data_IF_700489383465
#
_entry.id   IF_700489383465
#
_cell.length_a   1.000
_cell.length_b   1.000
_cell.length_c   1.000
_cell.angle_alpha   90.00
_cell.angle_beta   90.00
_cell.angle_gamma   90.00
#
_symmetry.space_group_name_H-M   'P 1'
#
loop_
_entity.id
_entity.type
_entity.pdbx_description
1 polymer ?
#
# COMPACT_ATOMS: atom_id res chain seq x y z
N UNK A 1 7.51 23.26 8.52
CA UNK A 1 8.12 22.67 6.84
C UNK A 1 6.78 23.00 6.33
N UNK A 2 6.82 23.14 4.97
CA UNK A 2 5.48 23.00 4.28
C UNK A 2 5.98 21.65 2.93
N UNK A 3 5.39 21.09 3.52
CA UNK A 3 5.05 19.52 2.32
C UNK A 3 4.44 19.55 1.30
N UNK A 4 4.90 19.50 0.21
CA UNK A 4 4.44 18.74 -0.99
C UNK A 4 3.79 17.49 -1.35
N UNK A 5 2.74 16.91 -1.64
CA UNK A 5 3.17 15.39 -2.44
C UNK A 5 1.90 15.23 -3.69
N UNK A 6 2.74 14.97 -4.26
CA UNK A 6 2.51 14.49 -5.45
C UNK A 6 2.27 13.10 -5.79
N UNK A 7 0.63 12.95 -6.09
CA UNK A 7 0.47 11.50 -6.75
C UNK A 7 -0.16 11.17 -8.15
N UNK A 8 -0.45 10.30 -8.18
CA UNK A 8 -1.32 9.60 -9.64
C UNK A 8 -2.60 10.38 -9.94
N UNK A 9 -3.09 11.55 -8.55
CA UNK A 9 -4.39 11.79 -9.40
C UNK A 9 -5.76 11.12 -8.99
N UNK A 10 -6.71 12.64 -9.27
CA UNK A 10 -8.10 11.60 -9.03
C UNK A 10 -9.05 11.93 -7.62
N UNK A 11 -8.12 12.89 -6.83
CA UNK A 11 -8.68 13.29 -5.82
C UNK A 11 -8.06 14.69 -5.25
N UNK A 12 -9.59 15.22 -5.72
CA UNK A 12 -9.14 16.86 -5.30
C UNK A 12 -9.23 17.41 -3.73
N UNK A 13 -9.31 16.69 -2.94
CA UNK A 13 -9.57 17.08 -1.63
C UNK A 13 -9.48 15.81 -1.19
N UNK A 14 -8.67 15.89 0.60
CA UNK A 14 -8.10 14.98 0.92
C UNK A 14 -8.66 15.54 2.33
N UNK A 15 -9.64 14.69 3.00
CA UNK A 15 -10.07 14.94 4.23
C UNK A 15 -10.13 13.70 5.16
N UNK A 16 -10.27 14.05 6.30
CA UNK A 16 -10.31 13.09 7.46
C UNK A 16 -11.29 11.92 7.73
N UNK A 17 -12.89 12.91 7.59
CA UNK A 17 -13.67 12.55 7.44
C UNK A 17 -14.38 11.39 6.00
N UNK A 18 -13.14 11.28 5.33
CA UNK A 18 -14.03 11.06 3.99
C UNK A 18 -12.64 9.25 3.77
N UNK A 19 -13.30 8.71 3.41
CA UNK A 19 -12.45 7.32 3.13
C UNK A 19 -11.07 7.77 2.09
N UNK A 20 -10.41 6.68 2.96
CA UNK A 20 -8.87 7.59 2.30
C UNK A 20 -8.04 6.04 1.82
N UNK A 21 -7.40 6.13 0.75
CA UNK A 21 -6.09 5.12 0.51
C UNK A 21 -4.95 5.79 1.11
N UNK A 22 -4.19 4.57 0.87
CA UNK A 22 -2.28 4.71 1.83
C UNK A 22 -1.71 6.16 1.56
N UNK A 23 -2.07 6.86 0.51
CA UNK A 23 -1.11 8.34 -0.44
C UNK A 23 -2.21 9.39 0.51
N UNK A 24 -3.31 9.12 0.62
CA UNK A 24 -4.19 9.92 0.96
C UNK A 24 -4.29 10.51 2.56
N UNK A 25 -3.78 9.15 3.26
CA UNK A 25 -3.68 8.96 4.79
C UNK A 25 -2.62 9.47 4.94
N UNK A 26 -1.46 9.78 4.54
CA UNK A 26 -0.39 10.22 4.28
C UNK A 26 -0.22 11.86 4.21
N UNK A 27 -1.31 12.36 2.93
CA UNK A 27 -1.20 14.03 2.55
C UNK A 27 -1.86 13.88 3.93
N UNK A 28 -2.87 14.14 4.13
CA UNK A 28 -3.81 14.19 5.60
C UNK A 28 -2.66 14.16 6.90
N UNK A 29 -2.16 13.22 7.04
CA UNK A 29 -1.71 13.10 8.65
C UNK A 29 -0.33 14.28 8.90
N UNK A 30 0.14 14.37 7.34
CA UNK A 30 1.27 15.36 7.06
C UNK A 30 1.49 16.85 6.76
N UNK A 31 -0.61 16.68 7.03
CA UNK A 31 -1.14 18.21 6.57
C UNK A 31 -0.40 18.85 5.62
N UNK A 32 -0.29 18.11 4.39
CA UNK A 32 0.89 18.63 3.59
C UNK A 32 -0.28 18.86 2.34
N UNK A 33 0.44 19.78 1.32
CA UNK A 33 -0.25 20.28 0.01
C UNK A 33 -0.40 18.95 -1.39
N UNK A 34 -1.50 18.97 -1.29
CA UNK A 34 -2.14 17.75 -2.63
C UNK A 34 -1.82 17.89 -3.94
N UNK A 35 -1.04 18.16 -4.82
CA UNK A 35 -0.77 17.70 -6.38
C UNK A 35 -1.15 16.52 -7.13
N UNK A 36 -2.04 16.41 -7.75
CA UNK A 36 -2.37 15.52 -8.83
C UNK A 36 -1.43 15.89 -10.07
N UNK A 37 0.08 14.73 -9.55
CA UNK A 37 0.70 14.82 -10.87
C UNK A 37 0.13 15.00 -12.28
N UNK A 38 -1.25 14.51 -12.73
CA UNK A 38 -1.87 14.64 -14.10
C UNK A 38 -2.21 16.54 -14.32
N UNK A 39 -2.47 17.69 -12.66
CA UNK A 39 -2.32 18.45 -13.48
C UNK A 39 -0.95 19.24 -14.02
N UNK A 40 -0.37 18.84 -13.15
CA UNK A 40 1.35 19.52 -13.38
C UNK A 40 2.49 18.83 -14.33
N UNK A 41 2.10 17.96 -15.25
CA UNK A 41 2.15 17.76 -16.27
C UNK A 41 1.79 17.84 -17.89
N UNK A 42 0.85 19.06 -17.66
CA UNK A 42 -0.13 19.25 -18.95
C UNK A 42 0.63 20.15 -19.94
N UNK A 43 0.97 19.67 -20.91
CA UNK A 43 1.84 20.15 -22.34
C UNK A 43 2.14 21.59 -22.31
N UNK A 44 0.79 22.31 -21.89
CA UNK A 44 0.72 23.39 -22.48
C UNK A 44 0.97 24.49 -21.45
N UNK A 45 0.98 24.24 -19.88
CA UNK A 45 1.56 25.03 -19.19
C UNK A 45 2.57 24.17 -18.06
N UNK A 46 3.84 24.66 -18.17
CA UNK A 46 4.41 23.82 -17.01
C UNK A 46 3.76 24.98 -15.14
N UNK A 47 3.43 23.48 -14.88
CA UNK A 47 2.72 24.44 -13.80
C UNK A 47 3.20 24.77 -12.34
N UNK A 48 4.99 24.09 -12.60
CA UNK A 48 5.68 24.90 -11.66
C UNK A 48 6.33 26.06 -12.04
N UNK A 49 6.18 26.75 -13.03
CA UNK A 49 6.06 28.15 -13.22
C UNK A 49 4.77 28.78 -12.69
N UNK A 50 3.65 27.99 -12.50
CA UNK A 50 2.57 28.45 -12.04
C UNK A 50 2.55 28.29 -10.43
N UNK A 51 3.08 27.25 -9.64
CA UNK A 51 3.30 27.36 -8.26
C UNK A 51 4.17 28.65 -7.46
N UNK A 52 3.55 29.13 -7.33
CA UNK A 52 4.04 30.50 -6.29
C UNK A 52 4.03 30.11 -4.88
N UNK A 53 4.06 28.77 -4.35
CA UNK A 53 4.73 28.59 -3.09
C UNK A 53 5.77 27.41 -3.27
N UNK A 54 6.79 27.45 -2.53
CA UNK A 54 7.93 27.06 -2.44
C UNK A 54 7.92 25.83 -1.32
N UNK A 55 8.47 24.66 -1.39
CA UNK A 55 8.34 23.69 -0.58
C UNK A 55 9.66 23.25 0.59
N UNK A 56 9.57 23.14 1.76
CA UNK A 56 10.92 22.28 2.16
C UNK A 56 10.99 20.72 1.68
N UNK A 57 9.67 20.40 1.85
CA UNK A 57 10.03 18.73 1.06
C UNK A 57 8.54 18.30 0.08
N UNK A 58 9.10 17.56 -0.66
CA UNK A 58 7.87 16.59 -1.96
C UNK A 58 8.17 15.41 -1.40
N UNK A 59 6.98 15.11 -1.05
CA UNK A 59 6.47 13.04 -1.61
C UNK A 59 6.62 12.79 -2.95
N UNK A 60 6.79 11.81 -3.82
CA UNK A 60 6.36 11.55 -4.87
C UNK A 60 5.80 10.03 -5.10
N UNK A 61 5.10 9.72 -5.58
CA UNK A 61 4.54 8.52 -6.06
C UNK A 61 4.26 8.53 -7.22
N UNK A 62 5.42 7.39 -8.08
CA UNK A 62 5.33 7.66 -9.17
C UNK A 62 4.49 6.36 -9.70
N UNK A 63 3.29 6.93 -10.19
CA UNK A 63 2.26 5.55 -10.32
C UNK A 63 2.68 4.42 -11.46
N UNK A 64 2.72 3.34 -11.28
CA UNK A 64 3.07 2.02 -12.15
C UNK A 64 1.65 2.21 -13.23
N UNK A 65 2.25 1.25 -13.95
CA UNK A 65 1.41 0.93 -15.14
C UNK A 65 0.52 0.30 -14.90
N UNK A 66 -1.07 1.26 -15.40
CA UNK A 66 -1.79 0.37 -14.86
C UNK A 66 -2.06 -0.25 -16.47
N UNK A 67 -1.70 -1.41 -16.56
CA UNK A 67 -1.81 -2.51 -17.51
C UNK A 67 -3.02 -3.20 -17.00
N UNK A 68 -4.51 -2.52 -16.91
CA UNK A 68 -6.02 -2.66 -16.54
C UNK A 68 -6.55 -1.62 -17.47
N UNK A 69 -7.07 -1.91 -18.38
CA UNK A 69 -8.67 -1.99 -18.48
C UNK A 69 -9.72 -1.70 -17.88
N UNK A 70 -9.31 -0.65 -16.77
CA UNK A 70 -10.11 -0.10 -15.60
C UNK A 70 -10.80 1.14 -16.39
N UNK A 71 -11.91 1.39 -17.25
CA UNK A 71 -12.01 1.93 -17.85
C UNK A 71 -12.54 3.51 -17.97
N UNK A 72 -11.90 4.07 -17.15
CA UNK A 72 -12.24 5.47 -16.47
C UNK A 72 -10.81 5.76 -16.30
N UNK A 73 -9.76 5.20 -16.39
CA UNK A 73 -8.23 6.17 -16.31
C UNK A 73 -7.14 5.53 -16.97
N UNK A 74 -7.29 5.98 -18.33
CA UNK A 74 -6.25 5.57 -19.07
C UNK A 74 -5.39 7.24 -18.39
N UNK A 75 -4.40 7.16 -17.24
CA UNK A 75 -3.58 8.29 -16.97
C UNK A 75 -2.41 8.43 -18.33
N UNK A 76 -2.41 9.38 -18.59
CA UNK A 76 -1.35 9.62 -19.74
C UNK A 76 0.09 9.87 -18.76
N UNK A 77 0.38 9.92 -17.27
CA UNK A 77 0.94 9.64 -16.94
C UNK A 77 1.53 8.81 -15.64
N UNK A 78 1.41 7.64 -16.12
CA UNK A 78 2.06 6.28 -15.47
C UNK A 78 3.29 6.51 -15.92
N UNK A 79 4.19 5.38 -15.59
CA UNK A 79 5.36 4.91 -15.89
C UNK A 79 5.69 5.09 -17.30
N UNK A 80 4.71 4.47 -17.45
CA UNK A 80 5.06 3.92 -18.94
C UNK A 80 4.70 5.37 -20.02
N UNK A 81 3.49 5.78 -19.67
CA UNK A 81 3.57 7.15 -20.89
C UNK A 81 4.85 8.28 -20.40
N UNK A 82 5.38 8.52 -19.13
CA UNK A 82 6.00 9.38 -18.90
C UNK A 82 7.43 8.66 -18.95
N UNK A 83 7.68 7.13 -19.49
CA UNK A 83 9.34 7.22 -19.81
C UNK A 83 9.29 7.39 -21.29
N UNK A 84 8.16 7.23 -22.19
CA UNK A 84 7.99 6.82 -23.44
C UNK A 84 8.62 8.63 -24.09
N UNK A 85 8.36 9.56 -22.94
CA UNK A 85 8.21 11.12 -23.00
C UNK A 85 9.61 11.66 -22.60
N UNK A 86 10.49 10.32 -22.01
CA UNK A 86 11.41 10.56 -21.26
C UNK A 86 11.53 11.89 -20.52
N UNK A 87 10.36 11.99 -19.68
CA UNK A 87 9.72 13.21 -18.55
C UNK A 87 11.02 13.16 -17.54
N UNK A 88 10.98 14.48 -17.40
CA UNK A 88 12.04 14.71 -16.07
C UNK A 88 11.41 15.03 -14.67
N UNK A 89 10.25 14.17 -14.29
CA UNK A 89 9.39 14.60 -13.47
C UNK A 89 10.29 14.65 -11.82
N UNK A 90 10.99 14.09 -11.48
CA UNK A 90 11.82 14.47 -10.27
C UNK A 90 12.60 15.86 -10.54
N UNK A 91 13.32 16.35 -11.28
CA UNK A 91 13.79 16.91 -11.71
C UNK A 91 13.04 18.74 -11.83
N UNK A 92 12.17 18.42 -12.08
CA UNK A 92 11.10 19.25 -12.69
C UNK A 92 10.35 19.27 -11.03
N UNK A 93 10.21 18.43 -10.24
CA UNK A 93 9.45 18.94 -8.73
C UNK A 93 10.39 19.57 -7.87
N UNK A 94 12.17 19.59 -8.29
CA UNK A 94 13.08 20.20 -7.70
C UNK A 94 13.38 21.58 -7.51
N UNK A 95 12.58 22.10 -8.56
CA UNK A 95 12.23 23.66 -9.08
C UNK A 95 11.16 24.22 -7.98
N UNK A 96 10.32 23.12 -6.85
CA UNK A 96 9.57 24.02 -6.41
C UNK A 96 9.60 23.37 -4.71
N UNK A 97 10.59 22.24 -4.83
CA UNK A 97 10.72 21.87 -3.09
C UNK A 97 12.76 21.45 -3.22
N UNK A 98 12.90 21.73 -2.31
CA UNK A 98 14.07 21.71 -1.39
C UNK A 98 14.78 20.28 -1.61
N UNK A 99 13.83 19.26 -1.17
CA UNK A 99 14.14 17.81 -0.96
C UNK A 99 13.31 17.24 -1.63
N UNK A 100 12.99 16.27 -2.63
CA UNK A 100 12.52 15.06 -2.68
C UNK A 100 12.35 14.15 -2.78
N UNK A 101 11.37 13.03 -2.30
CA UNK A 101 11.46 11.77 -1.72
C UNK A 101 10.43 11.11 -2.62
N UNK A 102 11.01 9.97 -3.05
CA UNK A 102 10.11 9.04 -4.12
C UNK A 102 9.63 7.76 -3.06
N UNK A 103 8.15 7.85 -2.80
CA UNK A 103 7.36 6.61 -2.35
C UNK A 103 7.57 5.69 -3.05
N UNK A 104 7.68 4.54 -2.25
CA UNK A 104 7.57 3.49 -3.08
C UNK A 104 5.65 2.78 -2.55
N UNK A 105 4.83 2.15 -3.43
CA UNK A 105 3.94 1.72 -2.72
C UNK A 105 3.67 0.31 -2.60
N UNK A 106 4.88 -0.33 -3.20
CA UNK A 106 4.88 -1.57 -3.32
C UNK A 106 6.11 -1.99 -3.11
N UNK A 107 6.38 -3.60 -2.69
CA UNK A 107 8.12 -4.58 -3.07
C UNK A 107 8.57 -4.52 -4.15
N UNK A 108 9.83 -4.03 -3.89
CA UNK A 108 10.90 -4.05 -4.94
C UNK A 108 10.36 -5.22 -6.40
N UNK A 109 10.06 -6.64 -5.85
CA UNK A 109 9.72 -7.00 -7.21
C UNK A 109 8.50 -6.62 -7.96
N UNK A 110 7.98 -5.91 -7.88
CA UNK A 110 6.83 -5.39 -8.33
C UNK A 110 6.93 -4.65 -9.43
N UNK A 111 8.40 -3.92 -9.57
CA UNK A 111 9.25 -2.93 -10.53
C UNK A 111 9.27 -3.99 -11.35
N UNK A 112 10.03 -4.98 -11.19
CA UNK A 112 10.35 -5.94 -12.38
C UNK A 112 9.72 -6.65 -13.54
N UNK A 113 8.45 -6.34 -13.11
CA UNK A 113 7.12 -6.91 -14.73
C UNK A 113 6.98 -5.75 -15.12
N UNK A 114 7.64 -4.33 -15.54
CA UNK A 114 7.78 -3.26 -16.59
C UNK A 114 8.85 -3.33 -17.64
N UNK A 115 8.66 -3.22 -18.66
CA UNK A 115 9.74 -3.05 -19.76
C UNK A 115 10.90 -2.54 -19.43
N UNK A 116 11.97 -2.94 -19.61
CA UNK A 116 13.56 -2.61 -19.19
C UNK A 116 13.65 -1.03 -19.71
N UNK A 117 13.09 -0.36 -20.35
CA UNK A 117 13.00 1.09 -20.97
C UNK A 117 12.04 1.73 -19.99
N UNK A 118 11.45 1.49 -19.77
CA UNK A 118 10.24 2.17 -18.30
C UNK A 118 11.37 1.98 -17.40
N UNK A 119 11.99 0.81 -16.43
CA UNK A 119 12.53 0.76 -15.57
C UNK A 119 14.06 1.66 -15.46
N UNK A 120 14.32 1.61 -16.88
CA UNK A 120 15.80 2.79 -17.00
C UNK A 120 15.37 3.89 -16.94
N UNK A 121 14.15 4.28 -17.12
CA UNK A 121 13.68 5.53 -17.38
C UNK A 121 13.28 5.88 -15.09
N UNK A 122 12.84 5.24 -15.14
CA UNK A 122 12.36 5.59 -13.51
C UNK A 122 13.52 5.32 -12.50
N UNK A 123 14.52 4.28 -12.69
CA UNK A 123 15.75 4.20 -12.45
C UNK A 123 16.85 5.72 -12.21
N UNK A 124 16.43 6.45 -13.05
CA UNK A 124 16.70 7.83 -13.44
C UNK A 124 16.37 8.86 -12.80
N UNK A 125 14.56 8.48 -12.12
CA UNK A 125 14.02 9.01 -11.82
C UNK A 125 14.58 9.12 -10.44
N UNK A 126 14.77 7.68 -9.80
CA UNK A 126 15.17 7.49 -8.49
C UNK A 126 16.61 7.78 -7.93
N UNK A 127 17.32 8.19 -8.84
CA UNK A 127 18.81 8.61 -8.97
C UNK A 127 19.27 10.20 -9.06
N UNK A 128 17.75 11.05 -9.36
CA UNK A 128 17.71 11.95 -9.20
C UNK A 128 16.83 12.61 -7.92
N UNK A 129 16.44 11.74 -7.18
CA UNK A 129 15.79 11.79 -5.66
C UNK A 129 16.63 11.98 -4.76
N UNK A 130 16.22 12.77 -3.70
CA UNK A 130 17.39 12.94 -2.75
C UNK A 130 16.99 12.07 -1.35
N UNK A 131 16.31 10.88 -1.79
CA UNK A 131 15.76 9.74 -0.94
C UNK A 131 14.53 8.78 -1.70
N UNK A 132 14.21 7.76 -0.82
CA UNK A 132 13.21 7.12 -1.03
C UNK A 132 12.86 6.44 0.09
N UNK A 133 11.51 6.59 0.28
CA UNK A 133 10.70 5.97 1.14
C UNK A 133 9.94 4.36 0.69
N UNK A 134 10.04 3.56 1.81
CA UNK A 134 9.56 1.81 1.57
C UNK A 134 8.88 1.71 2.45
N UNK A 135 7.76 0.96 1.81
CA UNK A 135 7.22 0.15 3.60
C UNK A 135 7.46 -0.91 4.17
N UNK A 136 7.96 -1.55 3.64
CA UNK A 136 8.83 -2.62 3.93
C UNK A 136 10.62 -2.83 3.90
N UNK A 137 11.17 -3.58 4.88
CA UNK A 137 12.80 -3.43 5.26
C UNK A 137 13.01 -3.73 4.01
N UNK A 138 12.25 -5.11 3.45
CA UNK A 138 13.33 -5.86 2.76
C UNK A 138 13.57 -5.11 1.20
N UNK A 139 12.83 -3.80 0.91
CA UNK A 139 13.19 -3.01 -0.21
C UNK A 139 14.28 -2.11 0.21
N UNK A 140 14.50 -1.38 1.69
CA UNK A 140 16.14 -0.59 1.99
C UNK A 140 17.05 -1.17 1.21
N UNK A 141 17.62 -2.69 1.03
CA UNK A 141 18.87 -2.98 0.28
C UNK A 141 18.68 -2.53 -1.26
N UNK A 142 17.69 -3.22 -1.69
CA UNK A 142 17.51 -3.30 -3.01
C UNK A 142 17.29 -1.67 -3.56
N UNK A 143 16.93 -0.84 -2.76
CA UNK A 143 17.08 0.64 -3.57
C UNK A 143 18.22 1.64 -2.82
N UNK A 144 18.96 1.12 -1.81
CA UNK A 144 20.47 1.29 -2.13
C UNK A 144 21.63 0.96 -2.89
N UNK A 145 20.99 -0.50 -3.00
CA UNK A 145 21.86 -0.86 -4.09
C UNK A 145 22.03 -0.34 -5.36
N UNK A 146 20.30 0.16 -5.76
CA UNK A 146 20.62 0.61 -7.31
C UNK A 146 20.87 2.55 -7.24
N UNK A 147 20.63 3.37 -6.61
CA UNK A 147 20.29 4.26 -6.23
C UNK A 147 21.72 5.46 -5.17
N UNK A 148 22.26 4.36 -4.82
CA UNK A 148 23.17 5.05 -3.71
C UNK A 148 22.70 6.56 -2.36
N UNK A 149 21.39 7.15 -2.93
CA UNK A 149 20.39 7.56 -2.48
C UNK A 149 20.09 6.83 -0.44
N UNK A 150 19.56 7.82 0.22
CA UNK A 150 18.96 7.32 1.53
C UNK A 150 17.70 6.47 1.17
N UNK A 151 18.02 5.84 2.27
CA UNK A 151 16.62 4.94 2.11
C UNK A 151 15.77 4.54 3.51
N UNK A 152 14.34 4.92 3.82
CA UNK A 152 13.83 5.04 5.44
C UNK A 152 12.71 3.83 5.24
N UNK A 153 12.48 3.80 5.77
CA UNK A 153 11.22 2.90 6.54
C UNK A 153 10.11 3.88 6.73
N UNK A 154 9.16 3.56 6.22
CA UNK A 154 7.83 4.47 6.70
C UNK A 154 6.47 3.64 6.00
N UNK A 155 5.94 3.13 7.13
CA UNK A 155 4.81 2.16 7.17
C UNK A 155 4.03 2.93 6.75
N UNK A 156 2.84 2.16 5.67
CA UNK A 156 1.40 2.46 5.50
C UNK A 156 0.71 2.75 6.74
N UNK A 157 -0.33 3.93 6.41
CA UNK A 157 -1.02 4.73 7.39
C UNK A 157 -2.55 4.53 7.07
N UNK A 158 -3.25 4.41 8.57
CA UNK A 158 -4.40 3.97 8.42
C UNK A 158 -5.24 5.56 9.40
N UNK A 159 -6.07 6.21 8.60
CA UNK A 159 -7.04 7.04 9.83
C UNK A 159 -8.02 6.31 9.88
N UNK A 160 -7.83 6.38 11.32
CA UNK A 160 -8.89 5.95 12.29
C UNK A 160 -10.00 6.33 12.20
N UNK A 161 -10.79 7.44 11.81
CA UNK A 161 -11.58 8.65 12.14
C UNK A 161 -12.60 8.02 11.31
N UNK A 162 -13.97 7.83 11.90
CA UNK A 162 -14.88 7.66 11.50
C UNK A 162 -15.06 6.39 11.06
N UNK A 163 -14.43 4.73 11.32
CA UNK A 163 -14.53 3.63 10.94
C UNK A 163 -15.67 3.48 11.92
N UNK A 164 -16.13 2.87 11.15
CA UNK A 164 -17.57 1.83 11.60
C UNK A 164 -17.46 0.15 11.75
N UNK A 165 -17.87 -0.58 12.60
CA UNK A 165 -17.78 -1.69 12.47
C UNK A 165 -18.96 -2.96 13.11
N UNK A 166 -18.73 -4.23 12.27
CA UNK A 166 -20.05 -4.62 13.08
C UNK A 166 -19.98 -5.44 14.25
N UNK A 167 -21.11 -5.64 15.34
CA UNK A 167 -21.00 -6.20 16.21
C UNK A 167 -20.76 -7.63 16.18
N UNK A 168 -21.01 -8.27 15.07
CA UNK A 168 -21.37 -9.48 14.65
C UNK A 168 -20.07 -10.02 13.91
N UNK A 169 -19.32 -11.07 14.32
CA UNK A 169 -18.06 -11.88 13.53
C UNK A 169 -19.41 -13.19 13.13
N UNK A 170 -18.98 -13.23 12.19
CA UNK A 170 -19.78 -14.33 11.11
C UNK A 170 -18.61 -15.39 10.63
N UNK A 171 -18.50 -16.37 10.85
CA UNK A 171 -17.88 -17.71 10.10
C UNK A 171 -17.80 -17.71 8.49
N UNK A 172 -16.01 -16.58 8.35
CA UNK A 172 -16.14 -16.04 7.05
C UNK A 172 -14.55 -15.73 7.31
N UNK A 173 -13.87 -15.84 5.67
CA UNK A 173 -13.24 -15.74 5.64
C UNK A 173 -12.71 -14.91 4.28
N UNK A 174 -11.89 -13.72 4.61
CA UNK A 174 -11.47 -12.42 3.52
C UNK A 174 -10.36 -12.77 2.90
N UNK A 175 -10.38 -13.15 1.91
CA UNK A 175 -9.57 -13.51 0.91
C UNK A 175 -8.63 -12.64 0.40
N UNK A 176 -7.59 -11.70 0.94
CA UNK A 176 -6.99 -10.24 0.45
C UNK A 176 -7.02 -10.65 -1.04
N UNK A 177 -6.38 -9.23 -1.75
CA UNK A 177 -5.92 -9.40 -3.17
C UNK A 177 -6.72 -8.90 -4.11
N UNK A 178 -5.80 -8.07 -5.47
CA UNK A 178 -6.48 -8.31 -6.90
C UNK A 178 -6.53 -9.91 -7.11
N UNK A 179 -7.26 -10.40 -7.75
CA UNK A 179 -7.11 -11.60 -8.94
C UNK A 179 -6.01 -11.28 -9.93
N UNK A 180 -5.67 -10.36 -10.50
CA UNK A 180 -4.58 -10.37 -11.57
C UNK A 180 -3.69 -10.81 -11.60
N UNK A 181 -3.01 -11.66 -12.25
CA UNK A 181 -1.74 -12.42 -12.40
C UNK A 181 -0.80 -11.62 -11.74
N UNK A 182 -0.31 -10.72 -11.80
CA UNK A 182 0.65 -9.98 -11.18
C UNK A 182 0.26 -9.76 -9.32
N UNK A 183 -0.74 -10.32 -8.77
CA UNK A 183 -1.22 -10.35 -7.05
C UNK A 183 -1.10 -11.90 -7.36
N UNK A 184 -0.57 -12.57 -8.18
CA UNK A 184 -0.90 -13.67 -7.31
C UNK A 184 -1.61 -14.77 -6.32
N UNK A 185 -2.67 -13.87 -6.66
CA UNK A 185 -4.04 -14.50 -5.63
C UNK A 185 -4.30 -16.48 -5.40
N UNK A 186 -3.64 -17.19 -6.04
CA UNK A 186 -3.91 -18.81 -5.76
C UNK A 186 -3.68 -18.99 -4.70
N UNK A 187 -2.15 -18.41 -4.48
CA UNK A 187 -1.81 -18.78 -2.48
C UNK A 187 -2.86 -18.39 -1.87
N UNK A 188 -3.26 -17.01 -1.50
CA UNK A 188 -4.19 -17.10 -0.41
C UNK A 188 -5.62 -17.61 -1.33
N UNK A 189 -5.98 -18.20 -2.15
CA UNK A 189 -7.31 -19.50 -1.90
C UNK A 189 -7.17 -20.31 -2.05
N UNK A 190 -5.71 -20.96 -1.44
CA UNK A 190 -5.69 -22.21 -1.24
C UNK A 190 -5.63 -22.40 0.03
N UNK A 191 -5.08 -20.95 1.18
CA UNK A 191 -5.44 -20.87 2.37
C UNK A 191 -6.56 -20.82 2.81
N UNK A 192 -7.32 -19.84 2.03
CA UNK A 192 -8.77 -19.49 2.52
C UNK A 192 -9.50 -20.70 2.35
N UNK A 193 -9.52 -21.95 1.13
CA UNK A 193 -10.14 -22.74 1.07
C UNK A 193 -9.77 -23.99 2.20
N UNK A 194 -8.48 -23.67 2.85
CA UNK A 194 -8.01 -24.46 3.96
C UNK A 194 -8.70 -24.42 5.24
N UNK A 195 -9.82 -23.38 5.59
CA UNK A 195 -10.82 -22.92 6.44
C UNK A 195 -12.14 -23.50 6.11
N UNK A 196 -12.42 -24.11 5.04
CA UNK A 196 -13.64 -25.10 4.55
C UNK A 196 -14.79 -23.70 5.14
N UNK A 197 -14.92 -22.83 4.86
CA UNK A 197 -16.05 -21.59 5.35
C UNK A 197 -15.72 -20.98 3.72
N UNK A 198 -17.20 -19.99 3.81
CA UNK A 198 -17.66 -19.02 2.97
C UNK A 198 -16.67 -17.96 2.82
N UNK A 199 -15.73 -18.05 1.47
CA UNK A 199 -14.66 -16.89 1.27
C UNK A 199 -15.44 -15.60 0.47
N UNK A 200 -14.59 -14.86 1.15
CA UNK A 200 -15.02 -13.44 0.59
C UNK A 200 -13.87 -12.53 -0.24
N UNK A 201 -14.01 -12.14 -1.15
CA UNK A 201 -13.16 -10.74 -1.89
C UNK A 201 -13.78 -9.97 -2.99
N UNK A 202 -12.84 -8.99 -3.36
CA UNK A 202 -12.87 -7.99 -4.18
C UNK A 202 -12.90 -8.22 -5.44
N UNK A 203 -14.40 -7.77 -6.02
CA UNK A 203 -14.42 -8.51 -8.06
C UNK A 203 -13.40 -6.73 -8.59
N UNK A 204 -12.56 -7.37 -9.08
CA UNK A 204 -11.39 -6.66 -9.59
C UNK A 204 -11.74 -7.18 -11.51
N UNK A 205 -11.80 -5.88 -11.99
CA UNK A 205 -11.25 -5.93 -13.43
C UNK A 205 -12.21 -6.98 -14.44
N UNK A 206 -11.29 -7.03 -15.80
CA UNK A 206 -11.93 -7.91 -16.60
C UNK A 206 -11.07 -9.47 -16.34
N UNK A 207 -10.44 -9.63 -16.01
CA UNK A 207 -9.77 -11.18 -16.39
C UNK A 207 -10.89 -12.13 -15.43
N UNK A 208 -12.06 -12.01 -15.00
CA UNK A 208 -12.43 -12.93 -13.93
C UNK A 208 -13.68 -13.82 -14.22
N UNK A 209 -13.54 -13.80 -15.74
CA UNK A 209 -14.82 -14.52 -16.49
C UNK A 209 -15.02 -15.95 -16.22
N UNK A 210 -14.26 -16.48 -15.10
CA UNK A 210 -14.11 -18.05 -14.82
C UNK A 210 -14.15 -17.73 -13.22
N UNK A 211 -14.23 -16.93 -12.29
CA UNK A 211 -13.63 -16.71 -11.01
C UNK A 211 -14.82 -17.31 -10.40
N UNK A 212 -16.34 -17.21 -10.69
CA UNK A 212 -17.29 -17.67 -10.34
C UNK A 212 -17.09 -18.96 -9.90
N UNK A 213 -16.23 -20.09 -10.13
CA UNK A 213 -15.92 -21.52 -10.32
C UNK A 213 -14.96 -21.54 -8.64
N UNK A 214 -14.46 -20.82 -8.33
CA UNK A 214 -13.55 -20.31 -7.08
C UNK A 214 -13.82 -20.68 -5.68
N UNK A 215 -15.23 -20.78 -5.81
CA UNK A 215 -16.20 -20.55 -4.79
C UNK A 215 -15.90 -19.47 -3.61
N UNK A 216 -15.40 -17.95 -4.52
CA UNK A 216 -15.51 -16.71 -3.72
C UNK A 216 -16.61 -16.18 -4.33
N UNK A 217 -17.14 -15.90 -2.67
CA UNK A 217 -17.95 -14.87 -2.60
C UNK A 217 -17.46 -13.33 -3.16
N UNK A 218 -17.76 -12.70 -4.85
CA UNK A 218 -16.85 -11.33 -4.73
C UNK A 218 -18.12 -9.88 -3.97
N UNK A 219 -17.63 -9.06 -3.02
CA UNK A 219 -18.07 -8.47 -3.10
C UNK A 219 -17.97 -6.97 -4.07
N UNK A 220 -19.15 -6.28 -4.49
CA UNK A 220 -18.72 -5.28 -5.15
C UNK A 220 -18.07 -4.03 -5.28
N UNK A 221 -17.48 -3.60 -6.00
CA UNK A 221 -16.67 -2.50 -5.12
C UNK A 221 -17.11 -1.54 -4.24
N UNK A 222 -16.64 -1.28 -3.61
CA UNK A 222 -16.69 -0.19 -2.37
C UNK A 222 -16.12 1.01 -1.56
N UNK A 223 -16.48 1.92 -1.26
CA UNK A 223 -15.22 2.39 -0.05
C UNK A 223 -14.73 2.06 0.61
N UNK A 224 -13.64 2.59 1.05
CA UNK A 224 -13.09 2.03 2.48
C UNK A 224 -13.98 2.03 3.54
N UNK A 225 -14.76 2.59 3.78
CA UNK A 225 -15.01 2.67 5.37
C UNK A 225 -16.37 1.66 5.17
N UNK A 226 -17.03 1.34 4.10
CA UNK A 226 -17.84 0.51 3.74
C UNK A 226 -17.31 -1.26 3.76
N UNK A 227 -16.06 -0.87 2.99
CA UNK A 227 -14.88 -2.31 3.18
C UNK A 227 -14.65 -2.82 4.62
N UNK A 228 -14.06 -1.41 5.29
CA UNK A 228 -13.85 -2.53 7.03
C UNK A 228 -15.16 -2.28 7.67
N UNK A 229 -16.45 -1.95 7.45
CA UNK A 229 -17.43 -2.43 8.00
C UNK A 229 -17.92 -4.25 7.78
N UNK A 230 -17.66 -4.32 6.31
CA UNK A 230 -17.49 -5.94 5.45
C UNK A 230 -16.65 -6.53 6.47
N UNK A 231 -15.37 -5.86 6.38
CA UNK A 231 -14.08 -7.02 6.93
C UNK A 231 -14.38 -7.46 8.26
N UNK A 232 -15.13 -6.32 8.97
CA UNK A 232 -14.97 -6.33 10.40
C UNK A 232 -16.18 -7.81 10.63
N UNK A 233 -16.78 -7.87 9.77
CA UNK A 233 -18.02 -9.08 10.51
C UNK A 233 -17.49 -10.33 9.74
N UNK A 234 -15.79 -10.50 9.11
CA UNK A 234 -15.22 -11.57 8.94
C UNK A 234 -14.39 -12.44 9.90
N UNK A 235 -14.25 -13.53 10.20
CA UNK A 235 -13.84 -14.25 11.01
C UNK A 235 -11.91 -14.67 10.98
N UNK A 236 -11.23 -14.30 9.96
CA UNK A 236 -10.21 -14.81 9.16
C UNK A 236 -10.18 -14.07 8.05
N UNK A 237 -8.92 -13.46 8.07
CA UNK A 237 -8.43 -12.76 7.03
C UNK A 237 -7.16 -13.60 6.46
N UNK A 238 -6.64 -13.58 4.99
CA UNK A 238 -5.54 -13.86 4.18
C UNK A 238 -5.44 -13.29 3.08
N UNK A 239 -3.62 -12.94 3.60
CA UNK A 239 -3.27 -11.98 2.50
C UNK A 239 -1.79 -12.82 2.10
N UNK A 240 -1.64 -13.36 0.73
CA UNK A 240 -0.40 -13.56 0.34
C UNK A 240 0.29 -12.47 -0.63
N UNK A 241 -0.33 -11.42 -0.71
CA UNK A 241 0.20 -10.91 -1.91
C UNK A 241 1.28 -9.94 -2.00
N UNK A 242 2.38 -9.76 -2.93
CA UNK A 242 3.86 -9.38 -3.06
C UNK A 242 3.98 -8.18 -3.01
N UNK A 243 3.02 -7.29 -4.21
CA UNK A 243 3.38 -6.28 -4.39
C UNK A 243 1.98 -5.57 -3.17
N UNK A 244 2.24 -5.83 -1.66
CA UNK A 244 1.77 -4.63 -1.08
C UNK A 244 2.07 -3.81 0.16
N UNK A 245 1.60 -2.26 0.32
CA UNK A 245 2.05 -2.08 1.11
C UNK A 245 1.88 -1.83 2.90
N UNK A 246 0.91 -3.31 2.79
CA UNK A 246 0.44 -3.61 3.91
C UNK A 246 -0.33 -3.43 4.55
N UNK A 247 -1.52 -2.61 3.55
CA UNK A 247 -2.89 -1.63 4.06
C UNK A 247 -3.50 -3.13 4.80
N UNK A 248 -3.66 -4.24 4.02
CA UNK A 248 -4.94 -4.89 4.68
C UNK A 248 -4.83 -5.89 5.52
N UNK A 249 -3.18 -6.32 6.28
CA UNK A 249 -2.86 -6.66 7.79
C UNK A 249 -3.11 -5.72 8.25
N UNK A 250 -3.27 -4.22 8.02
CA UNK A 250 -3.44 -3.51 9.33
C UNK A 250 -4.63 -3.36 9.23
N UNK A 251 -5.52 -3.55 8.41
CA UNK A 251 -6.90 -3.09 8.69
C UNK A 251 -7.53 -4.56 9.63
N UNK A 252 -6.30 -5.69 9.45
CA UNK A 252 -7.17 -6.99 10.13
C UNK A 252 -6.97 -6.81 11.56
N UNK A 253 -5.59 -6.11 11.51
CA UNK A 253 -4.91 -5.86 13.25
C UNK A 253 -5.91 -5.14 14.14
N UNK A 254 -6.42 -3.45 13.43
CA UNK A 254 -7.30 -2.69 13.75
C UNK A 254 -8.17 -3.90 14.18
N UNK A 255 -8.58 -4.19 13.51
CA UNK A 255 -10.19 -5.10 13.81
C UNK A 255 -9.82 -6.30 14.62
N UNK A 256 -8.92 -6.38 15.05
CA UNK A 256 -8.76 -7.67 15.88
C UNK A 256 -8.96 -9.50 14.66
N UNK A 257 -8.69 -8.96 13.45
CA UNK A 257 -8.74 -10.36 12.70
C UNK A 257 -7.78 -10.94 12.94
N UNK A 258 -7.55 -11.82 12.68
CA UNK A 258 -5.97 -13.41 12.35
C UNK A 258 -6.29 -13.01 11.44
N UNK A 259 -4.82 -12.89 10.43
CA UNK A 259 -4.49 -12.64 9.12
C UNK A 259 -3.42 -13.51 8.72
N UNK A 260 -3.26 -14.18 8.35
CA UNK A 260 -2.31 -15.22 7.92
C UNK A 260 -1.94 -14.51 6.37
N UNK A 261 -0.41 -14.67 6.26
CA UNK A 261 0.65 -14.20 5.13
C UNK A 261 1.88 -14.34 5.37
N UNK A 262 2.37 -13.53 4.01
CA UNK A 262 4.12 -14.01 4.00
C UNK A 262 4.59 -13.02 4.71
N UNK A 263 5.92 -13.13 5.53
CA UNK A 263 7.12 -12.12 6.07
C UNK A 263 7.67 -11.04 5.15
N UNK A 264 7.76 -11.15 4.28
CA UNK A 264 7.80 -10.09 3.28
C UNK A 264 6.97 -8.71 3.38
N UNK A 265 6.10 -8.55 3.68
CA UNK A 265 5.62 -7.58 4.71
C UNK A 265 5.51 -7.32 5.47
N UNK A 266 6.01 -5.89 6.11
CA UNK A 266 6.14 -5.86 7.87
C UNK A 266 5.02 -5.35 8.22
N UNK A 267 3.77 -4.93 7.54
CA UNK A 267 2.30 -4.63 8.71
C UNK A 267 1.94 -6.49 9.00
N UNK A 268 2.37 -7.54 7.80
CA UNK A 268 2.21 -8.68 8.32
C UNK A 268 3.18 -9.50 9.19
N UNK A 269 3.98 -9.07 9.34
CA UNK A 269 5.19 -9.70 9.81
C UNK A 269 5.33 -9.30 11.12
N UNK A 270 5.29 -7.84 11.59
CA UNK A 270 5.17 -6.67 12.69
C UNK A 270 3.63 -7.20 13.65
N UNK A 271 2.55 -7.24 13.11
CA UNK A 271 1.37 -7.32 13.43
C UNK A 271 0.70 -8.79 13.54
N UNK A 272 1.26 -10.22 12.96
CA UNK A 272 0.91 -11.03 13.41
C UNK A 272 2.12 -12.09 13.05
N UNK A 273 3.06 -11.88 13.59
CA UNK A 273 4.47 -12.68 13.61
C UNK A 273 3.99 -14.34 13.97
N UNK A 274 3.24 -14.61 14.40
CA UNK A 274 2.55 -16.07 14.71
C UNK A 274 1.78 -16.63 13.43
N UNK A 275 1.47 -15.78 12.78
CA UNK A 275 1.00 -15.81 10.87
C UNK A 275 1.45 -15.50 9.89
N UNK A 276 2.39 -15.59 10.29
CA UNK A 276 3.45 -15.41 8.92
C UNK A 276 4.44 -15.89 8.66
N UNK A 277 4.64 -16.36 7.59
CA UNK A 277 5.50 -17.61 7.14
C UNK A 277 6.57 -17.20 6.17
N UNK A 278 7.22 -17.72 5.74
CA UNK A 278 8.39 -17.78 4.38
C UNK A 278 7.47 -17.53 2.87
N UNK A 279 7.80 -16.95 2.49
CA UNK A 279 6.93 -17.06 0.40
C UNK A 279 6.86 -18.23 0.56
N UNK A 280 5.97 -18.72 -0.29
CA UNK A 280 5.81 -20.10 -1.14
C UNK A 280 5.94 -21.09 0.09
N UNK A 281 5.43 -20.98 1.54
CA UNK A 281 5.70 -22.19 2.46
C UNK A 281 4.03 -22.08 2.21
N UNK A 282 3.03 -22.66 1.59
CA UNK A 282 1.89 -23.16 1.60
C UNK A 282 1.78 -24.82 2.79
N UNK A 283 2.65 -24.85 2.84
CA UNK A 283 1.95 -26.15 4.23
C UNK A 283 1.95 -25.65 5.44
N UNK A 284 2.95 -24.91 5.99
CA UNK A 284 3.07 -24.07 6.71
C UNK A 284 1.85 -23.13 7.18
N UNK A 285 1.54 -22.28 5.93
CA UNK A 285 -0.01 -21.32 6.04
C UNK A 285 -0.93 -22.30 6.59
N UNK A 286 -1.55 -23.53 5.88
CA UNK A 286 -2.60 -24.53 5.75
C UNK A 286 -2.67 -24.97 7.24
N UNK A 287 -1.11 -25.34 7.75
CA UNK A 287 -1.39 -26.14 9.18
C UNK A 287 -1.92 -24.67 10.01
N UNK A 288 -1.35 -23.02 10.00
CA UNK A 288 -2.07 -22.39 10.55
C UNK A 288 -2.88 -22.35 10.56
N UNK A 289 -3.99 -22.32 9.45
CA UNK A 289 -5.41 -21.95 9.15
C UNK A 289 -6.26 -22.72 10.18
N UNK A 290 -5.87 -24.01 9.94
CA UNK A 290 -6.12 -25.66 10.51
C UNK A 290 -6.34 -25.10 12.41
N UNK A 291 -4.90 -24.41 12.92
CA UNK A 291 -4.96 -24.15 14.27
C UNK A 291 -5.77 -23.40 14.68
N UNK A 292 -6.09 -22.27 13.91
CA UNK A 292 -6.65 -21.22 14.11
C UNK A 292 -8.03 -21.39 14.06
N UNK A 293 -8.91 -22.35 13.41
CA UNK A 293 -10.02 -23.02 13.69
C UNK A 293 -10.19 -23.68 14.83
N UNK A 294 -9.54 -24.52 15.06
CA UNK A 294 -9.58 -25.73 16.24
C UNK A 294 -8.89 -25.50 17.45
N UNK A 295 -8.18 -24.24 17.65
CA UNK A 295 -8.01 -24.00 18.90
C UNK A 295 -8.45 -22.02 19.10
N UNK A 296 -8.96 -22.10 19.89
CA UNK A 296 -10.05 -21.00 19.98
C UNK A 296 -8.73 -20.44 20.90
N UNK A 297 -8.61 -20.89 21.67
CA UNK A 297 -7.50 -19.58 22.95
C UNK A 297 -6.14 -19.24 21.92
N UNK A 298 -5.73 -19.72 20.77
CA UNK A 298 -4.81 -19.51 19.73
C UNK A 298 -5.67 -18.15 19.19
N UNK A 299 -6.71 -18.78 18.45
CA UNK A 299 -7.16 -17.47 17.85
C UNK A 299 -7.69 -16.35 18.67
N UNK A 300 -7.77 -15.92 19.91
CA UNK A 300 -8.17 -15.32 20.68
C UNK A 300 -7.00 -14.72 20.81
N UNK A 301 -5.94 -15.48 21.60
CA UNK A 301 -4.95 -14.45 21.80
C UNK A 301 -3.89 -13.81 20.78
N UNK A 302 -3.98 -14.06 19.31
CA UNK A 302 -3.90 -13.53 18.25
C UNK A 302 -4.67 -12.30 17.98
N UNK A 303 -5.52 -12.62 17.57
CA UNK A 303 -7.21 -11.49 17.86
C UNK A 303 -6.64 -10.46 18.80
N UNK A 304 -6.57 -10.15 19.91
CA UNK A 304 -5.67 -9.26 20.64
C UNK A 304 -4.29 -8.73 20.85
N UNK A 305 -3.33 -9.97 20.84
CA UNK A 305 -1.65 -9.70 20.46
C UNK A 305 -1.98 -8.74 19.37
N UNK A 306 -2.40 -9.05 18.21
CA UNK A 306 -2.41 -8.11 16.73
C UNK A 306 -2.99 -6.52 17.34
N UNK A 307 -4.30 -6.29 18.01
CA UNK A 307 -4.72 -4.92 18.39
C UNK A 307 -3.71 -3.93 19.14
N UNK A 308 -3.20 -5.12 19.98
CA UNK A 308 -2.10 -4.22 21.25
C UNK A 308 -0.83 -4.12 20.14
N UNK A 309 -0.24 -4.69 19.19
CA UNK A 309 0.75 -4.21 18.06
C UNK A 309 0.32 -3.07 17.39
N UNK A 310 -1.02 -3.27 16.97
CA UNK A 310 -1.24 -2.06 15.89
C UNK A 310 -1.16 -0.83 16.86
N UNK A 311 -1.52 -0.68 18.17
CA UNK A 311 -1.58 0.46 19.16
C UNK A 311 0.04 0.98 19.39
N UNK A 312 0.85 -0.47 19.51
CA UNK A 312 2.09 0.28 19.61
C UNK A 312 3.16 1.00 18.39
N UNK A 313 2.83 0.29 17.16
CA UNK A 313 3.43 0.55 15.98
C UNK A 313 3.24 1.31 14.98
N UNK A 314 1.89 1.09 14.89
CA UNK A 314 0.85 1.48 13.61
C UNK A 314 0.14 3.16 13.32
N UNK A 315 -0.21 3.34 14.86
CA UNK A 315 -0.73 4.78 14.93
C UNK A 315 -0.31 5.45 14.44
N UNK A 316 -1.21 6.59 14.07
CA UNK A 316 -0.68 8.14 13.43
C UNK A 316 0.39 8.92 13.90
N UNK A 317 0.40 8.64 15.80
CA UNK A 317 1.41 9.48 15.95
C UNK A 317 2.99 8.40 16.01
N UNK A 318 3.08 7.34 15.89
CA UNK A 318 4.15 6.47 15.62
C UNK A 318 4.27 6.79 13.71
N UNK A 319 3.32 6.63 13.03
CA UNK A 319 3.61 7.21 11.50
C UNK A 319 4.29 8.76 11.76
N UNK A 320 3.82 9.76 12.51
CA UNK A 320 4.70 10.55 12.72
C UNK A 320 5.79 11.15 13.07
N UNK A 321 6.28 10.46 14.58
CA UNK A 321 7.59 10.45 15.22
C UNK A 321 7.99 9.72 13.97
N UNK A 322 7.90 8.57 12.84
CA UNK A 322 9.42 7.91 12.14
C UNK A 322 9.48 9.39 10.79
N UNK A 323 8.08 9.52 10.48
CA UNK A 323 8.58 10.97 9.40
C UNK A 323 9.57 12.03 9.74
N UNK A 324 9.19 12.43 11.34
CA UNK A 324 9.92 13.58 11.83
C UNK A 324 11.76 12.77 12.00
N UNK A 325 12.26 11.53 12.25
CA UNK A 325 13.25 11.04 12.35
C UNK A 325 13.83 11.30 10.86
N UNK A 326 12.87 11.21 10.22
CA UNK A 326 13.46 11.39 8.36
C UNK A 326 13.62 12.42 8.09
N UNK A 327 12.91 13.49 8.71
CA UNK A 327 13.44 15.54 8.49
C UNK A 327 14.59 15.67 9.13
N UNK A 328 14.64 14.94 10.72
CA UNK A 328 15.64 15.07 11.26
C UNK A 328 17.35 14.82 10.84
N UNK A 329 17.04 13.98 9.60
CA UNK A 329 18.03 13.57 9.40
C UNK A 329 18.49 13.98 8.02
N UNK A 330 17.59 14.93 6.99
CA UNK A 330 18.07 15.67 6.75
C UNK A 330 18.48 17.09 6.99
N UNK A 331 17.89 17.61 7.89
CA UNK A 331 18.17 18.68 8.75
C UNK A 331 19.67 18.72 9.17
N UNK A 332 20.07 17.59 9.64
CA UNK A 332 21.52 17.24 10.55
C UNK A 332 22.65 16.85 9.43
N UNK A 333 22.22 16.66 8.17
CA UNK A 333 23.04 16.93 7.09
C UNK A 333 23.18 17.73 5.36
N UNK A 334 22.61 19.06 6.20
CA UNK A 334 22.70 20.08 5.65
C UNK A 334 23.80 20.34 4.92
#
# INVERSE_FOLDING_TARGET
MNIAFFTEGGYTEVDRNQPMRTDQSWVCALKADHHPIPWFINKETNPYNKCKKHYDMGVVIIPKTTGGNTGARKHSFDRENLSKQNYPLIKNIKLICDKVLVMQESTHFDFQEDSVEIMIWYYNQLVEADGILCHNDIDIPYYKGITNNPSFILPTLMIEDNIKTSNIKEDKVFVAGNWHTTYRGFDAWVIGNEFNLPMYGFKSGKFKQNEELNGINYLPWMDWFQFMFELSKCKYGVQTYQASAGQFPLNCAYLGIPCIGYNDVNTQKDLFPDLSVERGDILSTRKLANKLQSNEEFYNRISIKSKELYNKLYKEDKFLKNYNNIINYYENNR
#
